data_IF_572417795188
#
_entry.id   IF_572417795188
#
_cell.length_a   1.000
_cell.length_b   1.000
_cell.length_c   1.000
_cell.angle_alpha   90.00
_cell.angle_beta   90.00
_cell.angle_gamma   90.00
#
_symmetry.space_group_name_H-M   'P 1'
#
loop_
_entity.id
_entity.type
_entity.pdbx_description
1 polymer ?
#
# COMPACT_ATOMS: atom_id res chain seq x y z
N UNK A 1 -40.42 36.18 5.06
CA UNK A 1 -39.46 35.89 3.65
C UNK A 1 -38.50 36.18 3.88
N UNK A 2 -37.44 34.92 4.19
CA UNK A 2 -36.03 34.94 3.85
C UNK A 2 -35.91 34.84 2.67
N UNK A 3 -35.11 35.41 1.54
CA UNK A 3 -34.25 35.06 0.67
C UNK A 3 -33.31 33.82 0.94
N UNK A 4 -33.78 32.79 -0.01
CA UNK A 4 -32.86 31.78 0.16
C UNK A 4 -31.51 31.86 -0.26
N UNK A 5 -30.42 31.75 0.12
CA UNK A 5 -28.97 31.43 -0.17
C UNK A 5 -28.93 31.91 -1.62
N UNK A 6 -28.28 32.29 -2.52
CA UNK A 6 -27.89 32.24 -3.79
C UNK A 6 -27.14 31.15 -4.27
N UNK A 7 -27.39 29.84 -4.89
CA UNK A 7 -26.67 28.95 -5.63
C UNK A 7 -25.44 29.68 -6.43
N UNK A 8 -24.23 29.72 -6.26
CA UNK A 8 -23.50 29.68 -6.66
C UNK A 8 -23.24 28.66 -8.04
N UNK A 9 -23.75 29.36 -9.15
CA UNK A 9 -23.75 28.81 -10.30
C UNK A 9 -22.11 28.44 -10.75
N UNK A 10 -21.51 27.43 -10.07
CA UNK A 10 -20.03 27.28 -10.46
C UNK A 10 -20.15 26.80 -12.31
N UNK A 11 -19.65 27.12 -12.75
CA UNK A 11 -19.56 26.84 -14.62
C UNK A 11 -18.74 25.57 -14.52
N UNK A 12 -20.05 24.47 -15.44
CA UNK A 12 -18.98 23.38 -16.07
C UNK A 12 -17.69 23.93 -17.02
N UNK A 13 -16.91 22.77 -16.35
CA UNK A 13 -15.49 23.06 -17.48
C UNK A 13 -16.34 22.71 -19.06
N UNK A 14 -15.91 23.48 -19.92
CA UNK A 14 -15.88 23.61 -21.27
C UNK A 14 -16.00 22.22 -21.84
N UNK A 15 -16.70 21.90 -22.84
CA UNK A 15 -16.37 20.28 -23.42
C UNK A 15 -14.71 20.03 -23.72
N UNK A 16 -14.07 19.00 -23.43
CA UNK A 16 -12.91 18.79 -23.94
C UNK A 16 -12.36 19.77 -23.90
N UNK A 17 -12.02 20.47 -21.99
CA UNK A 17 -10.78 21.87 -22.06
C UNK A 17 -10.97 20.54 -20.59
N UNK A 18 -9.61 20.44 -19.69
CA UNK A 18 -9.13 19.97 -18.87
C UNK A 18 -9.42 20.93 -17.37
N UNK A 19 -10.07 20.60 -16.31
CA UNK A 19 -9.96 21.19 -15.18
C UNK A 19 -8.98 22.02 -14.41
N UNK A 20 -9.23 22.81 -13.87
CA UNK A 20 -7.83 23.82 -13.14
C UNK A 20 -7.11 22.76 -11.86
N UNK A 21 -8.32 21.74 -11.51
CA UNK A 21 -7.68 21.20 -10.49
C UNK A 21 -7.93 19.24 -10.71
N UNK A 22 -6.95 18.41 -10.15
CA UNK A 22 -6.77 17.29 -10.56
C UNK A 22 -7.00 16.48 -9.43
N UNK A 23 -7.58 15.43 -8.67
CA UNK A 23 -7.49 14.86 -7.67
C UNK A 23 -7.05 13.81 -8.00
N UNK A 24 -5.89 12.90 -7.47
CA UNK A 24 -4.92 11.99 -7.24
C UNK A 24 -5.65 11.19 -6.36
N UNK A 25 -5.98 9.82 -6.87
CA UNK A 25 -6.65 8.73 -5.87
C UNK A 25 -5.83 7.50 -6.02
N UNK A 26 -5.14 7.23 -5.54
CA UNK A 26 -4.46 6.01 -5.25
C UNK A 26 -5.02 4.89 -4.33
N UNK A 27 -5.62 4.34 -5.36
CA UNK A 27 -7.26 3.57 -4.00
C UNK A 27 -6.47 2.01 -3.97
N UNK A 28 -5.46 2.29 -2.66
CA UNK A 28 -5.06 1.13 -1.76
C UNK A 28 -5.94 0.30 -1.36
N UNK A 29 -5.76 -1.48 -1.08
CA UNK A 29 -6.20 -2.01 -0.06
C UNK A 29 -6.42 -1.68 1.08
N UNK A 30 -5.41 -1.09 2.17
CA UNK A 30 -5.49 -0.73 3.05
C UNK A 30 -5.37 0.51 3.70
N UNK A 31 -4.91 1.91 2.42
CA UNK A 31 -5.39 2.76 3.09
C UNK A 31 -5.03 3.45 1.49
N UNK A 32 -6.19 4.37 1.53
CA UNK A 32 -6.48 5.47 -0.26
C UNK A 32 -5.20 6.55 0.26
N UNK A 33 -4.44 7.14 -1.07
CA UNK A 33 -3.89 7.91 -0.88
C UNK A 33 -4.15 9.15 -2.02
N UNK A 34 -4.93 10.34 -1.20
CA UNK A 34 -6.03 11.01 -1.94
C UNK A 34 -4.98 12.33 -1.95
N UNK A 35 -5.34 13.30 -2.93
CA UNK A 35 -5.06 14.54 -2.83
C UNK A 35 -4.99 15.82 -3.98
N UNK A 36 -4.87 16.76 -3.99
CA UNK A 36 -5.35 17.26 -5.80
C UNK A 36 -3.87 18.07 -6.09
N UNK A 37 -3.68 17.89 -7.35
CA UNK A 37 -2.94 18.74 -8.18
C UNK A 37 -2.88 19.45 -9.01
N UNK A 38 -2.28 20.97 -9.42
CA UNK A 38 -2.59 21.38 -10.26
C UNK A 38 -1.50 21.86 -11.49
N UNK A 39 -1.92 22.61 -12.60
CA UNK A 39 -0.84 22.16 -13.72
C UNK A 39 0.10 23.44 -13.69
N UNK A 40 1.43 22.88 -13.28
CA UNK A 40 2.52 23.77 -13.02
C UNK A 40 2.90 24.13 -11.62
N UNK A 41 2.41 22.98 -10.69
CA UNK A 41 2.36 22.66 -9.20
C UNK A 41 3.55 21.99 -9.16
N UNK A 42 4.36 22.08 -8.05
CA UNK A 42 5.19 20.76 -7.31
C UNK A 42 4.75 20.44 -5.98
N UNK A 43 4.22 19.27 -6.42
CA UNK A 43 3.52 18.35 -5.76
C UNK A 43 4.69 17.54 -4.11
N UNK A 44 3.88 17.86 -2.84
CA UNK A 44 4.78 17.62 -1.80
C UNK A 44 4.04 16.42 -1.55
N UNK A 45 4.49 15.19 -0.81
CA UNK A 45 3.69 14.24 -0.08
C UNK A 45 3.63 14.19 0.94
N UNK A 46 4.11 15.03 2.01
CA UNK A 46 3.89 15.05 3.61
C UNK A 46 2.73 16.09 3.45
N UNK A 47 2.67 17.49 3.00
CA UNK A 47 1.59 18.54 2.71
C UNK A 47 0.26 18.04 1.61
N UNK A 48 0.96 17.51 1.02
CA UNK A 48 -0.42 16.87 -0.45
C UNK A 48 -1.24 16.30 -0.43
N UNK A 49 -0.72 15.12 0.13
CA UNK A 49 -1.27 14.10 0.35
C UNK A 49 -1.80 13.31 1.66
N UNK A 50 -3.30 13.00 1.20
CA UNK A 50 -3.53 12.48 2.86
C UNK A 50 -3.91 11.08 2.36
N UNK A 51 -3.57 9.58 3.76
CA UNK A 51 -3.85 8.78 3.77
C UNK A 51 -5.10 8.51 4.67
N UNK A 52 -6.10 7.53 4.21
CA UNK A 52 -7.04 7.30 4.40
C UNK A 52 -7.23 6.05 4.69
N UNK A 53 -7.91 5.35 5.88
CA UNK A 53 -7.65 4.02 5.88
C UNK A 53 -9.44 3.34 5.12
N UNK A 54 -8.67 2.36 3.70
CA UNK A 54 -9.84 1.38 3.06
C UNK A 54 -10.46 0.65 3.56
N UNK A 55 -11.21 1.04 4.73
CA UNK A 55 -12.09 0.19 5.39
C UNK A 55 -13.41 0.71 5.84
N UNK A 56 -14.37 -0.25 6.55
CA UNK A 56 -15.84 0.50 7.21
C UNK A 56 -15.81 -1.25 8.33
N UNK A 57 -15.20 -0.24 9.48
CA UNK A 57 -15.66 -0.85 10.61
C UNK A 57 -16.41 -0.76 11.26
N UNK A 58 -16.83 -1.82 12.07
CA UNK A 58 -17.96 -1.86 13.15
C UNK A 58 -17.50 -2.76 14.48
N UNK A 59 -18.23 -1.82 15.33
CA UNK A 59 -17.95 -2.00 16.90
C UNK A 59 -18.86 -3.26 17.35
N UNK A 60 -18.64 -3.99 17.61
CA UNK A 60 -20.01 -5.03 17.95
C UNK A 60 -20.65 -4.79 19.32
N UNK A 61 -19.79 -3.86 20.39
CA UNK A 61 -20.35 -3.41 21.52
C UNK A 61 -21.15 -2.65 21.39
N UNK A 62 -21.05 -1.11 21.32
CA UNK A 62 -21.67 0.26 20.80
C UNK A 62 -22.27 -0.11 19.81
N UNK A 63 -22.20 -1.23 18.46
CA UNK A 63 -23.15 -1.53 17.49
C UNK A 63 -23.07 -0.19 16.56
N UNK A 64 -21.35 0.67 16.59
CA UNK A 64 -21.15 2.08 15.93
C UNK A 64 -20.72 1.34 14.60
N UNK A 65 -20.60 1.95 13.22
CA UNK A 65 -20.09 2.12 12.18
C UNK A 65 -19.08 2.88 11.70
N UNK A 66 -17.87 2.88 11.59
CA UNK A 66 -17.08 4.29 11.27
C UNK A 66 -16.62 4.08 9.99
N UNK A 67 -16.48 4.91 9.06
CA UNK A 67 -15.68 4.06 7.83
C UNK A 67 -14.23 5.62 7.67
N UNK A 68 -13.89 4.37 7.13
CA UNK A 68 -12.30 5.63 6.60
C UNK A 68 -11.89 6.41 7.45
N UNK A 69 -12.10 7.00 7.76
CA UNK A 69 -11.70 8.26 8.26
C UNK A 69 -12.20 8.25 9.36
N UNK A 70 -13.36 8.12 9.93
CA UNK A 70 -14.09 8.37 11.65
C UNK A 70 -13.12 7.08 12.12
N UNK A 71 -12.65 6.52 11.67
CA UNK A 71 -11.85 5.70 12.60
C UNK A 71 -10.94 6.22 14.05
N UNK A 72 -10.61 7.31 13.42
CA UNK A 72 -9.70 8.34 14.51
C UNK A 72 -10.67 8.98 15.46
N UNK A 73 -12.30 9.03 15.39
CA UNK A 73 -12.94 8.97 16.26
C UNK A 73 -13.17 8.02 17.26
N UNK A 74 -12.62 6.83 16.63
CA UNK A 74 -12.90 5.30 17.93
C UNK A 74 -12.01 5.55 18.32
N UNK A 75 -12.76 5.44 20.12
CA UNK A 75 -12.07 5.27 20.98
C UNK A 75 -11.40 4.01 21.81
N UNK A 76 -11.50 2.96 21.01
CA UNK A 76 -11.68 1.31 21.68
C UNK A 76 -11.33 0.84 20.14
N UNK A 77 -10.25 -0.32 19.90
CA UNK A 77 -10.10 -0.81 18.89
C UNK A 77 -11.09 -2.19 18.79
N UNK A 78 -10.55 -2.54 19.71
CA UNK A 78 -10.70 -3.85 20.76
C UNK A 78 -12.07 -4.51 19.70
N UNK A 79 -11.66 -5.82 19.32
CA UNK A 79 -13.44 -6.50 18.57
C UNK A 79 -13.66 -5.91 17.28
N UNK A 80 -12.87 -4.79 16.66
CA UNK A 80 -13.88 -4.10 15.87
C UNK A 80 -13.77 -5.22 14.71
N UNK A 81 -14.89 -5.16 13.99
CA UNK A 81 -15.20 -6.00 12.71
C UNK A 81 -14.86 -4.98 11.50
N UNK A 82 -13.63 -5.58 10.36
CA UNK A 82 -13.11 -4.92 9.32
C UNK A 82 -14.15 -5.49 8.25
N UNK A 83 -14.14 -4.79 7.25
CA UNK A 83 -14.74 -5.21 6.15
C UNK A 83 -14.13 -4.13 4.72
N UNK A 84 -13.07 -4.46 4.52
CA UNK A 84 -12.67 -3.78 3.13
C UNK A 84 -13.17 -4.22 2.20
N UNK A 85 -13.35 -3.43 0.80
CA UNK A 85 -13.82 -3.45 -0.06
C UNK A 85 -12.78 -4.17 -1.20
N UNK A 86 -11.71 -3.94 -0.93
CA UNK A 86 -10.91 -4.85 -2.01
C UNK A 86 -10.30 -6.07 -1.59
N UNK A 87 -10.57 -7.24 -2.45
CA UNK A 87 -10.26 -8.34 -2.34
C UNK A 87 -8.79 -8.87 -3.56
N UNK A 88 -7.82 -9.33 -2.77
CA UNK A 88 -6.71 -9.62 -3.47
C UNK A 88 -6.29 -8.28 -4.79
N UNK A 89 -6.75 -7.21 -4.32
CA UNK A 89 -6.02 -5.86 -4.59
C UNK A 89 -7.49 -5.57 -5.83
N UNK A 90 -8.23 -6.07 -6.28
CA UNK A 90 -9.17 -5.44 -6.96
C UNK A 90 -10.25 -5.18 -6.19
N UNK A 91 -10.90 -4.12 -6.26
CA UNK A 91 -12.39 -3.81 -5.91
C UNK A 91 -13.50 -4.34 -5.92
N UNK A 92 -13.88 -5.37 -5.22
CA UNK A 92 -14.90 -6.29 -5.48
C UNK A 92 -16.19 -5.73 -4.84
N UNK A 93 -16.09 -5.28 -4.14
CA UNK A 93 -17.60 -4.11 -3.66
C UNK A 93 -17.64 -2.71 -3.69
N UNK A 94 -18.02 -2.27 -4.82
CA UNK A 94 -18.42 -0.91 -4.74
C UNK A 94 -19.46 0.11 -4.24
N UNK A 95 -20.39 -0.93 -3.65
CA UNK A 95 -21.09 -0.12 -2.43
C UNK A 95 -20.14 0.70 -1.55
N UNK A 96 -19.76 -0.42 -0.98
CA UNK A 96 -18.67 -0.06 0.01
C UNK A 96 -17.75 0.65 -0.56
N UNK A 97 -16.85 0.97 -1.22
CA UNK A 97 -16.06 1.33 -1.71
C UNK A 97 -16.80 2.99 -2.14
N UNK A 98 -17.79 3.04 -2.65
CA UNK A 98 -18.22 4.44 -2.76
C UNK A 98 -18.66 4.57 -1.44
N UNK A 99 -19.03 4.16 -0.46
CA UNK A 99 -19.63 5.18 0.96
C UNK A 99 -17.85 5.35 1.56
N UNK A 100 -16.86 4.82 1.19
CA UNK A 100 -15.81 5.50 2.14
C UNK A 100 -15.00 6.61 0.99
N UNK A 101 -15.48 6.32 -0.24
CA UNK A 101 -15.39 7.71 -1.10
C UNK A 101 -16.11 8.46 -0.95
N UNK A 102 -17.58 8.46 -0.57
CA UNK A 102 -18.34 9.91 0.15
C UNK A 102 -18.06 10.19 0.84
N UNK A 103 -17.92 9.52 2.25
CA UNK A 103 -17.57 9.82 3.48
C UNK A 103 -16.01 10.00 3.79
N UNK A 104 -15.18 10.45 2.26
CA UNK A 104 -14.08 11.69 2.36
C UNK A 104 -14.29 12.77 3.23
N UNK A 105 -14.76 13.10 4.31
CA UNK A 105 -14.49 13.75 5.40
C UNK A 105 -13.44 14.82 5.21
N UNK A 106 -12.38 14.89 3.94
CA UNK A 106 -11.10 15.43 3.43
C UNK A 106 -12.10 16.30 2.18
N UNK A 107 -13.13 16.26 2.36
CA UNK A 107 -13.55 17.20 1.70
C UNK A 107 -14.07 18.77 2.54
N UNK A 108 -13.90 18.70 3.81
CA UNK A 108 -14.21 19.66 4.56
C UNK A 108 -12.44 19.70 5.57
N UNK A 109 -11.50 19.64 5.31
CA UNK A 109 -10.12 19.76 5.66
C UNK A 109 -9.53 19.69 4.13
N UNK A 110 -9.84 19.51 3.34
CA UNK A 110 -8.79 19.86 2.09
C UNK A 110 -9.49 21.10 1.74
N UNK A 111 -8.43 22.30 1.72
CA UNK A 111 -8.98 23.57 0.95
C UNK A 111 -10.16 23.82 -0.08
N UNK A 112 -10.96 23.30 -0.26
CA UNK A 112 -12.12 23.54 -1.34
C UNK A 112 -12.80 21.89 -1.57
N UNK A 113 -14.10 21.90 -1.05
CA UNK A 113 -14.95 20.73 -1.30
C UNK A 113 -14.54 20.66 -2.71
N UNK A 114 -13.85 19.19 -3.20
CA UNK A 114 -13.67 18.96 -4.85
C UNK A 114 -15.62 19.26 -5.24
N UNK A 115 -15.23 19.61 -6.32
CA UNK A 115 -16.68 19.53 -7.18
C UNK A 115 -16.55 18.70 -8.14
N UNK A 116 -16.88 16.84 -8.30
CA UNK A 116 -16.43 16.02 -9.15
C UNK A 116 -16.79 16.72 -10.71
N UNK A 117 -17.96 17.08 -10.98
CA UNK A 117 -18.14 17.89 -12.19
C UNK A 117 -16.94 19.34 -13.02
N UNK A 118 -16.41 19.42 -11.89
CA UNK A 118 -15.05 20.91 -12.27
C UNK A 118 -13.79 20.30 -12.10
N UNK A 119 -13.33 19.13 -11.40
CA UNK A 119 -12.51 18.38 -11.49
C UNK A 119 -11.99 17.21 -11.90
N UNK A 120 -11.00 17.37 -12.96
CA UNK A 120 -10.21 15.75 -12.99
C UNK A 120 -10.17 14.78 -11.78
N UNK A 121 -9.85 13.95 -12.62
CA UNK A 121 -9.67 12.28 -11.20
C UNK A 121 -8.32 11.42 -12.20
N UNK A 122 -7.40 11.12 -11.30
CA UNK A 122 -6.32 10.50 -11.82
C UNK A 122 -6.27 8.99 -10.65
N UNK A 123 -7.05 8.08 -10.93
CA UNK A 123 -7.51 6.66 -10.26
C UNK A 123 -6.30 5.99 -10.37
N UNK A 124 -5.53 5.39 -9.51
CA UNK A 124 -4.24 4.18 -9.36
C UNK A 124 -5.70 3.05 -8.74
N UNK A 125 -5.39 1.76 -10.25
CA UNK A 125 -6.29 0.66 -9.70
C UNK A 125 -4.71 -0.53 -9.90
N UNK A 126 -5.11 -1.86 -8.95
CA UNK A 126 -4.48 -2.90 -9.25
C UNK A 126 -3.84 -3.22 -10.86
N UNK A 127 -3.02 -3.74 -11.43
CA UNK A 127 -2.43 -3.78 -12.25
C UNK A 127 -3.15 -5.10 -12.71
N UNK A 128 -3.60 -4.87 -14.25
CA UNK A 128 -4.54 -6.37 -14.51
C UNK A 128 -5.78 -6.82 -14.29
N UNK A 129 -6.00 -5.26 -13.64
CA UNK A 129 -7.73 -5.64 -13.08
C UNK A 129 -8.89 -6.05 -14.69
N UNK A 130 -9.46 -7.52 -13.89
CA UNK A 130 -10.38 -7.66 -15.41
C UNK A 130 -10.78 -6.41 -15.43
N UNK A 131 -11.44 -6.93 -17.04
CA UNK A 131 -12.15 -5.96 -17.91
C UNK A 131 -13.76 -5.67 -17.19
N UNK A 132 -14.31 -6.88 -16.18
CA UNK A 132 -15.64 -6.06 -15.66
C UNK A 132 -15.40 -5.39 -14.53
N UNK A 133 -14.14 -5.34 -13.93
CA UNK A 133 -13.85 -4.28 -12.29
C UNK A 133 -13.57 -3.02 -13.18
N UNK A 134 -13.06 -3.10 -14.07
CA UNK A 134 -12.64 -1.59 -14.75
C UNK A 134 -13.95 -1.06 -15.35
N UNK A 135 -15.18 -1.68 -15.84
CA UNK A 135 -15.85 -1.51 -16.03
C UNK A 135 -16.80 -0.35 -14.99
N UNK A 136 -16.83 -1.27 -13.97
CA UNK A 136 -17.55 -0.80 -12.70
C UNK A 136 -16.76 0.41 -11.98
N UNK A 137 -15.94 0.46 -12.05
CA UNK A 137 -15.24 1.76 -11.77
C UNK A 137 -14.96 3.26 -12.87
N UNK A 138 -15.09 2.72 -14.07
CA UNK A 138 -15.42 4.29 -14.94
C UNK A 138 -17.23 4.10 -14.63
N UNK A 139 -18.11 3.51 -15.10
CA UNK A 139 -19.39 3.82 -14.39
C UNK A 139 -19.56 4.40 -12.79
N UNK A 140 -18.70 4.08 -11.88
CA UNK A 140 -19.10 4.79 -10.88
C UNK A 140 -18.41 6.13 -10.98
N UNK A 141 -16.92 6.47 -11.77
CA UNK A 141 -16.45 7.71 -12.06
C UNK A 141 -17.81 8.27 -12.52
N UNK A 142 -17.94 8.09 -13.99
CA UNK A 142 -18.57 8.91 -15.10
C UNK A 142 -20.37 9.33 -14.68
N UNK A 143 -20.95 8.10 -13.72
CA UNK A 143 -22.05 8.24 -14.21
C UNK A 143 -22.71 8.56 -12.29
N UNK A 144 -22.15 7.95 -11.29
CA UNK A 144 -22.26 8.19 -9.74
C UNK A 144 -21.77 9.48 -9.71
N UNK A 145 -20.18 9.50 -9.92
CA UNK A 145 -19.90 10.70 -9.28
C UNK A 145 -19.66 11.71 -10.14
N UNK A 146 -20.02 11.43 -11.68
CA UNK A 146 -19.91 12.56 -12.36
C UNK A 146 -18.57 13.55 -12.38
N UNK A 147 -17.45 12.79 -12.33
CA UNK A 147 -15.87 13.32 -12.36
C UNK A 147 -15.90 14.34 -14.05
N UNK A 148 -15.33 15.50 -14.33
CA UNK A 148 -15.23 16.00 -15.33
C UNK A 148 -14.35 15.50 -16.67
N UNK A 149 -13.46 14.93 -15.70
CA UNK A 149 -12.22 14.59 -16.83
C UNK A 149 -11.70 12.95 -15.89
N UNK A 150 -11.32 11.79 -16.66
CA UNK A 150 -10.90 10.89 -15.52
C UNK A 150 -9.55 10.24 -16.76
N UNK A 151 -8.37 9.53 -16.04
CA UNK A 151 -7.42 8.11 -16.39
C UNK A 151 -7.07 7.68 -15.30
N UNK A 152 -7.66 6.46 -15.38
CA UNK A 152 -7.81 4.92 -15.13
C UNK A 152 -5.77 4.87 -15.16
N UNK A 153 -5.05 4.67 -14.26
CA UNK A 153 -3.61 3.95 -14.48
C UNK A 153 -3.37 3.05 -13.09
N UNK A 154 -1.97 2.32 -13.35
CA UNK A 154 -1.89 1.09 -12.07
C UNK A 154 -1.19 2.00 -11.09
N UNK A 155 -1.02 1.45 -9.89
CA UNK A 155 0.01 1.94 -9.06
C UNK A 155 1.95 2.57 -9.89
N UNK A 156 1.92 1.29 -9.92
CA UNK A 156 3.56 1.00 -10.61
C UNK A 156 3.89 1.70 -11.95
N UNK A 157 2.72 1.86 -12.82
CA UNK A 157 2.83 2.87 -14.10
C UNK A 157 3.08 4.72 -13.64
N UNK A 158 2.12 4.88 -12.14
CA UNK A 158 2.28 6.31 -11.42
C UNK A 158 3.74 6.40 -11.20
N UNK A 159 4.30 5.61 -10.20
CA UNK A 159 5.80 5.78 -9.45
C UNK A 159 7.01 5.87 -10.59
N UNK A 160 6.61 5.40 -12.35
CA UNK A 160 7.74 5.88 -12.97
C UNK A 160 7.66 7.68 -13.40
N UNK A 161 6.50 8.13 -12.61
CA UNK A 161 6.66 9.42 -12.85
C UNK A 161 7.04 10.30 -11.56
N UNK A 162 7.09 9.61 -10.57
CA UNK A 162 7.41 10.23 -9.23
C UNK A 162 9.49 10.20 -9.58
N UNK A 163 9.75 11.06 -8.50
CA UNK A 163 11.29 11.57 -8.37
C UNK A 163 11.83 10.02 -8.17
N UNK A 164 13.05 9.76 -8.92
CA UNK A 164 13.91 8.91 -8.68
C UNK A 164 14.90 8.50 -7.26
N UNK A 165 15.14 8.14 -6.69
CA UNK A 165 16.14 7.38 -5.57
C UNK A 165 17.31 7.34 -6.54
N UNK A 166 17.07 6.92 -7.88
CA UNK A 166 18.50 6.58 -8.56
C UNK A 166 19.34 7.79 -9.39
N UNK A 167 18.76 9.04 -9.61
CA UNK A 167 19.46 10.52 -9.82
C UNK A 167 19.03 11.48 -9.37
N UNK A 168 20.53 11.53 -8.20
CA UNK A 168 20.35 12.13 -6.98
C UNK A 168 20.60 13.79 -8.10
N UNK A 169 19.87 14.93 -8.35
CA UNK A 169 20.48 16.05 -8.75
C UNK A 169 20.68 16.34 -10.52
N UNK A 170 19.82 15.49 -11.06
CA UNK A 170 19.28 15.76 -11.88
C UNK A 170 17.64 15.53 -12.14
N UNK A 171 17.28 17.18 -12.78
CA UNK A 171 15.87 17.51 -12.49
C UNK A 171 15.40 16.61 -13.17
N UNK A 172 14.32 15.85 -12.84
CA UNK A 172 13.08 14.34 -13.16
C UNK A 172 12.33 15.96 -14.48
N UNK A 173 11.73 15.76 -15.40
CA UNK A 173 11.00 17.09 -15.80
C UNK A 173 10.21 16.36 -15.44
N UNK A 174 8.69 17.28 -14.79
CA UNK A 174 7.26 17.31 -14.44
C UNK A 174 6.81 16.71 -15.27
N UNK A 175 6.02 15.57 -14.67
CA UNK A 175 5.15 14.74 -15.67
C UNK A 175 6.18 14.27 -16.91
N UNK A 176 7.37 14.20 -17.00
CA UNK A 176 7.79 12.75 -17.65
C UNK A 176 8.29 11.47 -16.64
N UNK A 177 8.19 10.39 -17.63
CA UNK A 177 8.32 9.19 -16.82
C UNK A 177 9.57 8.68 -16.87
N UNK A 178 10.00 8.10 -16.22
CA UNK A 178 11.69 7.58 -15.95
C UNK A 178 12.09 6.74 -17.21
N UNK A 179 12.89 6.90 -17.86
CA UNK A 179 13.19 6.14 -19.01
C UNK A 179 13.04 4.34 -18.95
N UNK A 180 13.86 4.01 -17.55
CA UNK A 180 13.53 2.86 -17.64
C UNK A 180 13.73 2.43 -15.84
N UNK A 181 12.99 1.61 -15.24
CA UNK A 181 12.60 1.40 -13.75
C UNK A 181 11.72 -0.14 -13.81
N UNK A 182 12.64 -0.79 -12.61
CA UNK A 182 11.89 -1.68 -12.42
C UNK A 182 11.33 -1.63 -10.92
N UNK A 183 9.98 -1.68 -10.94
CA UNK A 183 9.34 -1.35 -9.48
C UNK A 183 8.67 -2.51 -9.08
N UNK A 184 9.10 -2.91 -7.97
CA UNK A 184 8.92 -3.83 -6.69
C UNK A 184 8.26 -3.04 -5.79
N UNK A 185 6.97 -3.47 -5.98
CA UNK A 185 5.38 -2.92 -5.10
C UNK A 185 5.30 -3.77 -4.29
N UNK A 186 5.76 -4.03 -2.95
CA UNK A 186 5.65 -4.67 -1.43
C UNK A 186 4.38 -3.90 -0.52
N UNK A 187 2.93 -4.44 -1.65
CA UNK A 187 1.73 -3.59 -0.91
C UNK A 187 0.96 -4.69 0.16
N UNK A 188 0.34 -4.28 0.83
CA UNK A 188 -1.21 -4.80 1.80
C UNK A 188 -1.79 -6.32 1.39
N UNK A 189 -2.03 -6.10 0.22
CA UNK A 189 -2.95 -7.10 -0.54
C UNK A 189 -1.46 -8.27 -1.09
N UNK A 190 -0.98 -7.81 -1.74
CA UNK A 190 0.45 -8.53 -2.75
C UNK A 190 1.44 -7.68 -3.04
N UNK A 191 2.39 -8.77 -3.84
CA UNK A 191 4.17 -8.06 -3.73
C UNK A 191 3.80 -7.87 -5.73
N UNK A 192 4.14 -6.81 -6.18
CA UNK A 192 4.03 -6.92 -7.99
C UNK A 192 5.73 -6.72 -8.13
N UNK A 193 6.21 -7.23 -9.23
CA UNK A 193 7.66 -6.56 -9.89
C UNK A 193 7.11 -6.05 -11.34
N UNK A 194 7.02 -4.66 -11.19
CA UNK A 194 6.69 -4.31 -12.95
C UNK A 194 8.01 -3.49 -13.79
N UNK A 195 8.38 -3.97 -14.53
CA UNK A 195 9.40 -3.74 -15.20
C UNK A 195 8.66 -2.15 -16.49
N UNK A 196 8.97 -1.22 -16.58
CA UNK A 196 8.59 0.31 -17.05
C UNK A 196 9.54 0.26 -17.74
N UNK A 197 9.52 0.88 -19.41
CA UNK A 197 9.96 2.00 -19.73
C UNK A 197 9.03 3.01 -20.08
N UNK A 198 9.72 4.25 -19.88
CA UNK A 198 8.79 5.39 -20.33
C UNK A 198 7.55 5.22 -19.89
N UNK A 199 6.89 4.70 -18.07
CA UNK A 199 5.97 4.23 -17.81
C UNK A 199 4.92 3.42 -18.25
N UNK A 200 5.17 2.70 -19.00
CA UNK A 200 4.79 1.39 -20.07
C UNK A 200 5.44 0.66 -19.32
N UNK A 201 4.41 -0.15 -18.91
CA UNK A 201 4.66 -1.80 -18.28
C UNK A 201 5.00 -3.17 -19.11
N UNK A 202 5.76 -3.21 -19.00
CA UNK A 202 6.32 -4.60 -20.30
C UNK A 202 5.57 -5.66 -19.50
N UNK A 203 3.96 -6.52 -20.50
CA UNK A 203 3.37 -6.92 -19.37
C UNK A 203 3.88 -8.60 -19.62
N UNK A 204 4.82 -9.12 -20.06
CA UNK A 204 5.40 -10.40 -20.34
C UNK A 204 5.96 -10.65 -19.14
N UNK A 205 6.85 -9.31 -18.92
CA UNK A 205 7.67 -9.56 -17.76
C UNK A 205 7.17 -8.76 -16.37
N UNK A 206 5.89 -8.89 -16.04
CA UNK A 206 5.12 -8.67 -14.60
C UNK A 206 5.15 -10.15 -13.73
N UNK A 207 5.38 -9.56 -12.77
CA UNK A 207 5.60 -11.16 -11.88
C UNK A 207 4.48 -10.25 -10.52
N UNK A 208 4.10 -11.15 -10.17
CA UNK A 208 3.11 -11.35 -9.27
C UNK A 208 2.88 -12.26 -7.79
N UNK A 209 3.96 -11.21 -6.70
CA UNK A 209 3.76 -12.69 -5.22
C UNK A 209 2.77 -12.17 -4.70
N UNK A 210 1.97 -13.40 -4.16
CA UNK A 210 0.49 -13.24 -3.44
C UNK A 210 0.80 -13.24 -2.26
N UNK A 211 1.89 -12.49 -1.62
CA UNK A 211 1.97 -12.54 -0.50
C UNK A 211 1.95 -10.78 -0.29
N UNK A 212 1.68 -9.91 0.70
CA UNK A 212 1.92 -9.09 0.83
C UNK A 212 1.30 -8.93 2.82
N UNK A 213 0.77 -7.16 3.20
CA UNK A 213 0.88 -7.30 4.66
C UNK A 213 0.13 -7.95 4.82
N UNK A 214 -1.55 -8.36 4.42
CA UNK A 214 -2.62 -8.87 4.95
C UNK A 214 -2.24 -10.64 5.15
N UNK A 215 -1.37 -10.69 4.46
CA UNK A 215 -0.96 -12.01 4.59
C UNK A 215 -0.08 -12.58 6.01
N UNK A 216 0.72 -11.69 5.84
CA UNK A 216 1.81 -11.43 7.17
C UNK A 216 0.66 -11.19 8.27
N UNK A 217 -0.24 -9.84 8.12
CA UNK A 217 -0.69 -9.85 9.44
C UNK A 217 -1.87 -11.20 10.02
N UNK A 218 -2.29 -11.82 8.82
CA UNK A 218 -3.28 -13.22 9.16
C UNK A 218 -2.33 -14.06 9.47
N UNK A 219 -1.42 -14.39 8.85
CA UNK A 219 -0.09 -15.45 9.39
C UNK A 219 0.41 -15.13 10.84
N UNK A 220 0.83 -14.01 11.35
CA UNK A 220 0.84 -13.24 12.83
C UNK A 220 -0.33 -13.56 13.68
N UNK A 221 -1.50 -13.52 13.58
CA UNK A 221 -2.83 -13.52 14.12
C UNK A 221 -2.32 -15.26 14.76
N UNK A 222 -2.65 -16.43 13.17
CA UNK A 222 -2.49 -17.76 13.34
C UNK A 222 -1.64 -18.08 14.41
N UNK A 223 -0.49 -17.46 14.43
CA UNK A 223 0.91 -17.77 15.75
C UNK A 223 0.63 -17.53 16.84
N UNK A 224 0.12 -16.43 16.70
CA UNK A 224 -0.21 -15.64 18.41
C UNK A 224 -1.49 -16.19 19.07
N UNK A 225 -2.80 -16.84 18.39
CA UNK A 225 -3.79 -17.61 18.59
C UNK A 225 -3.24 -18.81 19.10
N UNK A 226 -2.53 -19.85 18.46
CA UNK A 226 -1.60 -20.93 19.32
C UNK A 226 -1.01 -20.73 20.21
N UNK A 227 -0.15 -19.85 20.26
CA UNK A 227 0.66 -19.79 21.32
C UNK A 227 0.26 -19.03 22.95
N UNK A 228 -0.43 -17.84 21.84
CA UNK A 228 -0.16 -16.90 23.78
C UNK A 228 -2.51 -16.44 24.10
N UNK A 229 -2.77 -15.95 23.06
CA UNK A 229 -4.31 -15.65 23.41
C UNK A 229 -5.00 -15.54 22.13
N UNK A 230 -6.49 -16.00 21.94
CA UNK A 230 -7.03 -15.84 21.08
C UNK A 230 -7.48 -14.54 19.92
N UNK A 231 -6.53 -14.27 18.82
CA UNK A 231 -6.44 -13.27 17.71
C UNK A 231 -7.57 -12.98 16.43
N UNK A 232 -8.65 -13.84 16.70
CA UNK A 232 -9.18 -14.15 15.13
C UNK A 232 -9.92 -12.81 15.27
N UNK A 233 -10.41 -12.39 15.82
CA UNK A 233 -11.13 -10.82 16.22
C UNK A 233 -10.76 -9.36 16.23
N UNK A 234 -9.02 -10.09 16.74
CA UNK A 234 -8.02 -8.54 16.55
C UNK A 234 -7.37 -8.08 15.37
N UNK A 235 -7.90 -7.77 14.38
CA UNK A 235 -7.07 -7.63 12.90
C UNK A 235 -6.29 -6.29 13.41
N UNK A 236 -6.80 -5.30 13.86
CA UNK A 236 -6.10 -3.91 14.23
C UNK A 236 -5.07 -4.04 15.48
N UNK A 237 -4.47 -5.02 15.95
CA UNK A 237 -3.89 -4.99 17.35
C UNK A 237 -3.03 -5.47 16.59
N UNK A 238 -3.53 -6.87 15.63
CA UNK A 238 -2.58 -7.90 15.08
C UNK A 238 -1.62 -7.14 14.08
N UNK A 239 -2.26 -5.99 13.18
CA UNK A 239 -1.37 -5.41 12.46
C UNK A 239 -0.60 -4.56 13.13
N UNK A 240 -0.92 -3.68 14.29
CA UNK A 240 0.24 -2.69 15.21
C UNK A 240 1.60 -4.04 15.50
N UNK A 241 0.88 -4.98 16.43
CA UNK A 241 2.07 -6.00 16.63
C UNK A 241 2.93 -6.26 15.28
N UNK A 242 2.36 -6.36 13.80
CA UNK A 242 3.18 -6.66 12.75
C UNK A 242 4.32 -5.95 12.61
N UNK A 243 4.01 -4.11 12.82
CA UNK A 243 4.19 -3.25 12.28
C UNK A 243 5.42 -2.32 13.13
N UNK A 244 5.43 -2.59 14.64
CA UNK A 244 6.02 -2.35 15.52
C UNK A 244 7.22 -3.49 15.66
N UNK A 245 6.38 -4.45 16.09
CA UNK A 245 7.72 -5.95 16.29
C UNK A 245 8.38 -6.70 15.30
N UNK A 246 8.01 -6.38 13.96
CA UNK A 246 8.63 -7.50 13.07
C UNK A 246 9.98 -7.12 12.14
N UNK A 247 10.80 -7.53 12.39
CA UNK A 247 11.93 -7.26 11.39
C UNK A 247 12.23 -8.79 10.50
N UNK A 248 13.01 -8.40 8.90
CA UNK A 248 13.79 -9.43 8.16
C UNK A 248 15.09 -9.17 8.91
N UNK A 249 15.00 -10.73 9.03
CA UNK A 249 16.37 -11.27 9.10
C UNK A 249 17.51 -11.20 8.65
N UNK A 250 18.66 -11.07 8.59
CA UNK A 250 19.96 -11.13 8.04
C UNK A 250 19.84 -12.78 8.07
N UNK A 251 19.96 -13.41 8.77
CA UNK A 251 20.52 -14.71 9.10
C UNK A 251 19.34 -15.45 9.73
N UNK A 252 18.50 -16.37 9.25
CA UNK A 252 17.10 -16.38 9.30
C UNK A 252 17.74 -17.95 10.44
N UNK A 253 18.69 -18.74 10.22
CA UNK A 253 18.89 -19.84 10.76
C UNK A 253 19.38 -19.88 12.39
N UNK A 254 20.51 -18.47 11.92
CA UNK A 254 20.98 -18.57 13.55
C UNK A 254 20.02 -17.67 14.27
N UNK A 255 18.73 -17.22 14.02
CA UNK A 255 18.28 -16.49 14.65
C UNK A 255 16.64 -16.99 15.22
N UNK A 256 16.96 -18.34 14.48
CA UNK A 256 16.06 -19.46 14.58
C UNK A 256 16.65 -20.57 15.88
N UNK A 257 17.65 -20.79 15.77
CA UNK A 257 18.61 -21.58 16.60
C UNK A 257 18.34 -20.63 18.26
N UNK A 258 18.79 -19.15 17.58
CA UNK A 258 19.05 -18.42 19.18
C UNK A 258 17.65 -18.01 20.17
N UNK A 259 16.23 -18.33 19.01
CA UNK A 259 14.46 -18.31 19.97
C UNK A 259 14.35 -19.54 20.14
N UNK A 260 15.27 -20.77 19.34
CA UNK A 260 14.66 -22.35 20.06
C UNK A 260 15.07 -22.37 21.17
N UNK A 261 13.70 -22.36 21.95
CA UNK A 261 13.10 -23.03 23.63
C UNK A 261 13.78 -24.19 23.83
N UNK A 262 14.59 -25.44 23.05
CA UNK A 262 15.14 -26.28 23.41
C UNK A 262 14.18 -27.52 23.30
N UNK A 263 13.91 -28.87 23.73
CA UNK A 263 13.34 -29.73 23.80
C UNK A 263 12.73 -29.33 25.33
N UNK A 264 12.46 -30.96 25.80
CA UNK A 264 11.92 -30.88 27.49
C UNK A 264 12.80 -31.22 28.18
N UNK A 265 13.27 -32.04 27.69
CA UNK A 265 15.19 -32.35 28.56
C UNK A 265 16.50 -31.82 28.54
N UNK A 266 16.05 -30.36 27.38
CA UNK A 266 17.65 -29.86 27.11
C UNK A 266 16.68 -28.01 26.78
N UNK A 267 16.27 -27.63 27.97
CA UNK A 267 15.02 -25.91 28.28
C UNK A 267 16.24 -24.96 27.70
N UNK A 268 16.52 -24.43 26.92
CA UNK A 268 17.34 -23.01 26.43
C UNK A 268 16.76 -21.23 26.49
N UNK A 269 17.40 -20.76 27.29
CA UNK A 269 16.63 -19.04 27.16
C UNK A 269 16.93 -18.60 25.78
N UNK A 270 15.58 -17.96 25.44
CA UNK A 270 15.55 -17.76 24.30
C UNK A 270 16.01 -15.83 24.62
N UNK A 271 17.29 -15.78 23.37
CA UNK A 271 18.13 -14.72 23.07
C UNK A 271 17.25 -13.33 23.48
N UNK A 272 17.63 -12.48 24.27
CA UNK A 272 16.40 -11.34 24.93
C UNK A 272 16.76 -10.28 24.04
N UNK A 273 18.26 -10.47 23.62
CA UNK A 273 18.04 -9.50 22.31
C UNK A 273 17.18 -9.45 20.84
N UNK A 274 16.47 -10.61 20.81
CA UNK A 274 15.45 -10.59 19.44
C UNK A 274 14.34 -11.19 20.65
N UNK A 275 13.68 -11.38 21.35
CA UNK A 275 12.73 -11.17 22.27
C UNK A 275 11.88 -10.04 22.51
N UNK A 276 10.82 -9.53 21.95
CA UNK A 276 10.29 -8.39 22.96
C UNK A 276 8.82 -7.99 23.42
N UNK A 277 8.98 -7.90 24.88
CA UNK A 277 7.30 -7.73 25.37
C UNK A 277 6.69 -6.98 24.55
N UNK A 278 5.79 -6.98 23.94
CA UNK A 278 4.47 -5.67 23.21
C UNK A 278 3.01 -5.41 24.83
N UNK A 279 3.45 -4.48 25.05
CA UNK A 279 2.28 -3.95 25.81
C UNK A 279 1.05 -3.37 25.28
N UNK A 280 0.17 -4.55 26.04
CA UNK A 280 -1.28 -4.52 25.16
C UNK A 280 -1.70 -3.07 25.03
N UNK A 281 -2.99 -2.40 24.60
CA UNK A 281 -3.33 -1.05 24.63
C UNK A 281 -4.60 -1.56 25.50
N UNK A 282 -5.33 -1.20 26.48
CA UNK A 282 -6.24 -1.27 27.13
C UNK A 282 -7.67 -0.63 26.88
N UNK A 283 -7.16 0.64 25.51
CA UNK A 283 -7.87 1.47 25.17
C UNK A 283 -8.35 2.31 26.18
N UNK A 284 -8.33 2.88 27.46
CA UNK A 284 -8.47 3.42 28.59
C UNK A 284 -7.37 4.55 28.98
N UNK A 285 -6.30 4.04 29.16
CA UNK A 285 -4.55 4.89 29.11
C UNK A 285 -4.28 4.49 28.01
N UNK A 286 -3.98 3.59 27.25
CA UNK A 286 -3.13 3.28 26.44
C UNK A 286 -3.86 2.81 25.00
N UNK A 287 -4.03 3.83 24.19
CA UNK A 287 -4.67 3.58 22.90
C UNK A 287 -4.13 3.02 21.61
N UNK A 288 -2.49 2.41 21.57
CA UNK A 288 -1.93 1.87 20.97
C UNK A 288 -1.07 1.48 21.86
N UNK A 289 -0.77 -0.02 21.45
CA UNK A 289 0.05 -0.94 21.86
C UNK A 289 2.14 -0.46 21.90
N UNK A 290 2.48 -0.90 22.47
CA UNK A 290 4.08 -0.48 22.08
C UNK A 290 5.01 -1.93 22.48
N UNK A 291 6.40 -1.52 21.81
CA UNK A 291 7.66 -2.86 22.25
C UNK A 291 8.10 -2.19 23.43
N UNK A 292 8.64 -3.02 24.00
CA UNK A 292 9.92 -2.67 24.99
C UNK A 292 10.46 -4.33 25.10
N UNK A 293 11.81 -3.90 25.11
CA UNK A 293 13.03 -4.81 25.43
C UNK A 293 12.21 -6.16 26.20
N UNK A 294 12.59 -7.34 26.19
CA UNK A 294 12.14 -8.58 26.59
C UNK A 294 12.78 -8.34 28.35
N UNK A 295 11.80 -7.75 29.24
CA UNK A 295 12.52 -8.90 30.59
C UNK A 295 12.37 -9.88 31.32
N UNK A 296 13.51 -10.30 31.26
CA UNK A 296 14.25 -11.74 32.22
C UNK A 296 13.73 -11.82 33.42
N UNK A 297 13.37 -10.66 34.09
CA UNK A 297 13.25 -11.14 35.38
C UNK A 297 12.21 -11.90 36.01
N UNK A 298 12.80 -12.54 37.30
CA UNK A 298 11.03 -13.64 37.67
C UNK A 298 10.11 -12.60 37.93
N UNK A 299 10.31 -11.54 38.40
CA UNK A 299 9.17 -10.16 38.69
C UNK A 299 8.29 -9.87 37.88
N UNK A 300 8.59 -9.95 36.61
CA UNK A 300 8.05 -9.72 35.55
C UNK A 300 7.20 -10.64 34.86
N UNK A 301 7.45 -12.65 35.19
CA UNK A 301 6.95 -13.62 34.78
C UNK A 301 5.65 -13.73 36.03
N UNK A 302 5.93 -13.25 36.92
CA UNK A 302 4.64 -13.12 38.15
C UNK A 302 3.58 -12.07 37.99
N UNK A 303 4.36 -10.95 37.42
CA UNK A 303 3.19 -9.90 37.23
C UNK A 303 2.48 -10.61 35.84
N UNK A 304 2.19 -10.98 35.18
CA UNK A 304 1.39 -12.23 34.43
C UNK A 304 0.68 -12.98 35.17
N UNK A 305 0.44 -13.55 36.49
CA UNK A 305 -0.35 -14.28 37.76
C UNK A 305 -0.68 -13.30 38.25
N UNK A 306 -0.25 -11.98 38.79
CA UNK A 306 -0.90 -11.54 39.74
C UNK A 306 -2.50 -11.23 40.07
N UNK A 307 -2.96 -11.47 41.22
CA UNK A 307 -4.42 -11.04 41.24
C UNK A 307 -4.83 -10.16 41.99
N UNK A 308 -3.83 -9.07 42.74
CA UNK A 308 -4.14 -7.99 42.96
C UNK A 308 -3.84 -6.51 42.54
N UNK A 309 -3.09 -6.50 41.38
CA UNK A 309 -2.03 -5.25 40.77
C UNK A 309 -2.34 -5.44 39.38
N UNK A 310 -2.13 -3.93 38.91
CA UNK A 310 -2.52 -3.79 38.02
C UNK A 310 -1.66 -4.69 36.60
N UNK A 311 -2.64 -5.56 35.98
CA UNK A 311 -1.68 -6.34 34.89
C UNK A 311 -1.46 -5.78 33.78
N UNK A 312 0.17 -5.18 33.96
CA UNK A 312 0.58 -5.08 32.55
C UNK A 312 0.47 -6.53 31.67
N UNK A 313 -0.97 -6.58 30.81
CA UNK A 313 -1.26 -7.50 29.89
C UNK A 313 -0.28 -7.15 28.74
N UNK A 314 1.00 -8.13 28.83
CA UNK A 314 1.89 -7.91 27.51
C UNK A 314 1.79 -9.24 27.34
N UNK A 315 2.19 -9.41 26.00
CA UNK A 315 2.74 -10.15 24.95
C UNK A 315 4.19 -10.46 24.66
N UNK A 316 4.69 -11.47 25.39
CA UNK A 316 6.33 -11.70 24.67
C UNK A 316 6.51 -12.38 22.88
N UNK A 317 7.32 -11.81 22.53
CA UNK A 317 7.17 -12.47 20.95
C UNK A 317 8.35 -12.86 20.65
N UNK A 318 8.90 -13.58 20.32
CA UNK A 318 10.56 -14.00 19.88
C UNK A 318 10.83 -14.59 18.43
N UNK A 319 10.56 -15.63 17.89
CA UNK A 319 10.80 -15.92 16.82
C UNK A 319 9.65 -15.90 15.70
N UNK A 320 8.67 -15.17 16.00
CA UNK A 320 7.27 -15.04 15.29
C UNK A 320 7.68 -13.46 14.35
N UNK A 321 8.50 -12.32 15.02
CA UNK A 321 9.10 -10.77 14.72
C UNK A 321 9.71 -11.40 13.52
N UNK A 322 10.64 -12.49 13.08
CA UNK A 322 11.33 -12.79 11.67
C UNK A 322 11.17 -13.60 11.60
N UNK A 323 10.08 -14.65 11.58
CA UNK A 323 9.60 -15.75 10.45
C UNK A 323 8.43 -15.31 10.35
N UNK A 324 7.47 -14.38 10.71
CA UNK A 324 6.66 -13.69 9.37
C UNK A 324 6.87 -12.89 8.56
N UNK A 325 8.06 -11.87 8.20
CA UNK A 325 8.46 -11.48 6.98
C UNK A 325 9.02 -12.08 6.44
N UNK A 326 9.78 -13.70 6.88
CA UNK A 326 10.16 -14.73 5.68
C UNK A 326 9.23 -15.09 4.71
N UNK A 327 8.30 -14.99 5.19
CA UNK A 327 7.11 -15.24 3.66
C UNK A 327 7.50 -14.56 2.66
N UNK A 328 7.77 -13.61 2.86
CA UNK A 328 8.05 -12.74 1.43
C UNK A 328 9.53 -13.25 1.05
N UNK A 329 10.30 -13.70 1.75
CA UNK A 329 11.85 -14.41 1.20
C UNK A 329 11.98 -15.42 0.68
N UNK A 330 11.24 -16.76 1.28
CA UNK A 330 11.27 -18.01 1.70
C UNK A 330 9.71 -18.56 1.55
N UNK A 331 8.78 -17.91 0.84
CA UNK A 331 7.14 -18.80 0.98
C UNK A 331 7.12 -20.23 0.82
N UNK A 332 7.86 -21.08 0.37
CA UNK A 332 7.81 -22.58 0.72
C UNK A 332 8.22 -22.87 1.67
N UNK A 333 8.88 -22.53 2.42
CA UNK A 333 8.80 -23.13 4.14
C UNK A 333 8.00 -23.02 4.57
N UNK A 334 6.44 -22.17 4.58
CA UNK A 334 5.58 -22.49 5.23
C UNK A 334 4.23 -23.07 4.50
N UNK A 335 4.86 -23.75 3.08
CA UNK A 335 4.38 -24.61 2.39
C UNK A 335 3.43 -23.87 0.99
N UNK A 336 3.87 -22.58 0.78
CA UNK A 336 2.96 -21.71 -0.11
C UNK A 336 4.45 -21.90 -1.34
N UNK A 337 4.02 -22.65 -2.36
CA UNK A 337 4.04 -23.01 -3.74
C UNK A 337 4.45 -21.61 -4.53
N UNK A 338 5.26 -20.33 -3.95
CA UNK A 338 5.84 -19.54 -4.71
C UNK A 338 7.68 -18.98 -4.46
N UNK A 339 7.66 -18.63 -5.63
CA UNK A 339 9.20 -18.24 -5.47
C UNK A 339 9.11 -16.78 -4.62
N UNK A 340 9.94 -16.77 -3.84
CA UNK A 340 10.44 -15.42 -2.68
C UNK A 340 10.56 -14.35 -3.69
N UNK A 341 10.47 -13.03 -2.84
CA UNK A 341 10.71 -11.89 -3.84
C UNK A 341 11.68 -11.59 -4.68
N UNK A 342 13.07 -12.16 -4.15
CA UNK A 342 14.25 -11.57 -5.23
C UNK A 342 14.15 -12.94 -6.17
N UNK A 343 13.49 -13.90 -6.45
CA UNK A 343 13.44 -15.07 -7.28
C UNK A 343 12.50 -14.41 -8.27
N UNK A 344 11.35 -13.95 -7.88
CA UNK A 344 10.28 -12.95 -8.78
C UNK A 344 10.73 -11.87 -9.71
N UNK A 345 11.59 -11.25 -9.14
CA UNK A 345 12.38 -10.10 -9.75
C UNK A 345 13.34 -10.66 -10.89
N UNK A 346 14.33 -11.63 -10.23
CA UNK A 346 14.93 -12.73 -11.57
C UNK A 346 14.40 -12.76 -12.69
N UNK A 347 13.17 -13.88 -12.12
CA UNK A 347 12.59 -13.97 -13.46
C UNK A 347 11.52 -13.48 -14.07
N UNK A 348 11.38 -12.05 -13.53
CA UNK A 348 10.66 -11.19 -14.16
C UNK A 348 11.96 -10.54 -14.84
N UNK A 349 13.36 -10.27 -14.92
CA UNK A 349 14.28 -9.37 -15.62
C UNK A 349 14.94 -10.62 -16.66
N UNK A 350 14.49 -11.73 -16.30
CA UNK A 350 14.67 -12.98 -17.33
C UNK A 350 14.21 -12.88 -18.34
N UNK A 351 13.02 -12.49 -18.37
CA UNK A 351 11.76 -12.60 -19.04
C UNK A 351 12.28 -11.42 -20.09
N UNK A 352 12.98 -10.92 -19.83
CA UNK A 352 13.20 -9.62 -20.73
C UNK A 352 14.45 -9.84 -21.98
N UNK A 353 14.71 -9.18 -22.98
CA UNK A 353 15.64 -9.33 -23.67
C UNK A 353 17.26 -8.99 -23.15
N UNK A 354 17.73 -9.69 -23.40
CA UNK A 354 19.15 -9.57 -23.00
C UNK A 354 19.65 -7.82 -22.36
N UNK A 355 19.97 -7.43 -24.08
CA UNK A 355 19.71 -5.85 -24.03
C UNK A 355 19.29 -4.99 -23.10
N UNK A 356 18.13 -5.20 -22.20
CA UNK A 356 17.34 -4.66 -21.13
C UNK A 356 17.48 -4.86 -19.71
N UNK A 357 18.44 -6.20 -19.55
CA UNK A 357 17.93 -7.01 -18.36
C UNK A 357 19.07 -5.90 -17.49
N UNK A 358 20.79 -5.60 -17.92
CA UNK A 358 21.70 -4.97 -16.93
C UNK A 358 20.70 -3.42 -16.79
N UNK A 359 20.30 -3.00 -17.95
CA UNK A 359 19.61 -1.60 -17.31
C UNK A 359 18.21 -1.39 -16.26
N UNK A 360 17.72 -2.71 -16.35
CA UNK A 360 16.40 -2.96 -15.06
C UNK A 360 17.56 -2.96 -13.60
N UNK A 361 18.28 -3.93 -13.88
CA UNK A 361 19.01 -4.28 -12.31
C UNK A 361 20.05 -2.93 -11.94
N UNK A 362 20.18 -2.48 -12.55
CA UNK A 362 20.77 -1.00 -12.36
C UNK A 362 19.42 0.21 -11.23
N UNK A 363 18.24 -0.19 -12.08
CA UNK A 363 17.37 0.75 -11.37
C UNK A 363 16.19 -0.20 -11.34
N UNK A 364 16.48 -0.34 -9.90
CA UNK A 364 14.84 -1.60 -9.10
C UNK A 364 14.81 -0.78 -7.99
N UNK A 365 13.52 0.14 -8.12
CA UNK A 365 12.92 1.03 -7.27
C UNK A 365 11.97 0.20 -6.33
N UNK A 366 12.08 -0.22 -4.94
CA UNK A 366 11.36 -0.55 -3.68
C UNK A 366 10.45 0.59 -3.77
N UNK A 367 8.90 0.18 -3.53
CA UNK A 367 7.54 0.83 -3.05
C UNK A 367 6.58 0.17 -2.13
N UNK A 368 5.61 0.46 -1.49
CA UNK A 368 4.71 0.14 -0.62
C UNK A 368 5.11 0.09 0.88
N UNK A 369 4.17 -0.33 1.59
CA UNK A 369 4.32 -0.27 2.86
C UNK A 369 5.26 -1.16 3.70
N UNK A 370 4.90 -2.15 2.91
CA UNK A 370 5.70 -3.93 3.23
C UNK A 370 7.10 -3.55 3.15
N UNK A 371 7.62 -2.76 2.57
CA UNK A 371 8.96 -2.74 2.53
C UNK A 371 9.67 -1.61 3.45
N UNK A 372 8.84 -0.83 4.55
CA UNK A 372 9.23 -0.16 5.65
C UNK A 372 9.25 -1.02 6.55
N UNK A 373 9.46 -2.37 6.65
CA UNK A 373 10.10 -3.51 8.05
C UNK A 373 11.46 -3.42 7.70
N UNK A 374 11.97 -3.27 9.09
CA UNK A 374 13.75 -3.85 9.21
C UNK A 374 14.32 -4.63 8.31
N UNK A 375 15.25 -3.91 7.99
CA UNK A 375 16.22 -5.23 7.38
C UNK A 375 15.62 -5.77 5.86
N UNK A 376 14.64 -5.09 5.45
CA UNK A 376 13.99 -5.61 4.33
C UNK A 376 14.54 -5.01 2.61
N UNK A 377 15.54 -3.70 2.84
CA UNK A 377 16.16 -3.50 1.77
C UNK A 377 17.54 -4.63 1.48
N UNK A 378 18.42 -4.69 2.99
CA UNK A 378 19.34 -5.19 3.01
C UNK A 378 19.40 -6.48 2.72
N UNK A 379 18.29 -7.31 2.96
CA UNK A 379 17.49 -8.88 2.69
C UNK A 379 17.87 -9.08 1.29
N UNK A 380 16.76 -8.42 0.34
CA UNK A 380 16.77 -8.11 -0.65
C UNK A 380 17.57 -7.75 -1.39
N UNK A 381 18.74 -6.97 -1.10
CA UNK A 381 19.91 -6.82 -2.35
C UNK A 381 21.20 -7.69 -1.98
N UNK A 382 20.89 -8.62 -0.60
CA UNK A 382 21.92 -9.33 -0.56
C UNK A 382 21.40 -10.86 -1.31
N UNK A 383 20.50 -10.97 -1.11
CA UNK A 383 19.43 -12.21 -2.25
C UNK A 383 19.95 -11.86 -3.41
N UNK A 384 19.26 -11.13 -3.95
CA UNK A 384 20.01 -10.83 -5.14
C UNK A 384 21.40 -10.79 -5.79
N UNK A 385 21.82 -10.52 -5.03
CA UNK A 385 23.78 -10.26 -5.00
C UNK A 385 24.23 -11.91 -5.16
N UNK A 386 23.58 -12.57 -4.41
CA UNK A 386 23.75 -13.77 -3.88
C UNK A 386 23.58 -15.05 -5.52
N UNK A 387 22.54 -14.08 -6.04
CA UNK A 387 21.59 -15.10 -7.66
C UNK A 387 22.60 -14.22 -8.73
N UNK A 388 23.60 -13.37 -8.73
CA UNK A 388 24.46 -12.39 -9.84
C UNK A 388 25.59 -12.43 -10.05
N UNK A 389 26.04 -12.43 -11.13
CA UNK A 389 27.68 -12.57 -11.39
C UNK A 389 28.14 -10.90 -10.53
N UNK A 390 29.29 -10.90 -10.54
CA UNK A 390 29.97 -9.54 -9.90
C UNK A 390 29.99 -8.69 -10.57
N UNK A 391 30.34 -8.56 -11.72
CA UNK A 391 30.15 -7.94 -13.08
C UNK A 391 28.61 -7.33 -13.39
N UNK A 392 27.89 -7.68 -12.76
CA UNK A 392 26.75 -7.17 -12.72
C UNK A 392 26.38 -5.99 -12.12
N UNK A 393 26.04 -5.09 -12.33
CA UNK A 393 26.08 -3.54 -12.03
C UNK A 393 24.34 -4.08 -11.26
N UNK A 394 24.00 -3.99 -9.71
CA UNK A 394 23.03 -3.56 -9.14
C UNK A 394 22.78 -2.38 -8.41
N UNK A 395 21.80 -1.92 -8.66
CA UNK A 395 21.14 -0.67 -7.64
C UNK A 395 20.12 -0.70 -7.57
N UNK A 396 19.77 -1.02 -6.18
CA UNK A 396 18.54 -1.40 -5.34
C UNK A 396 18.43 -0.04 -4.78
N UNK A 397 16.63 0.67 -4.31
CA UNK A 397 16.99 1.81 -3.81
C UNK A 397 15.20 1.64 -3.08
N UNK A 398 14.79 2.09 -1.70
CA UNK A 398 13.30 2.22 -1.85
C UNK A 398 13.32 4.28 -1.97
N UNK A 399 12.09 4.13 -2.61
CA UNK A 399 12.06 5.66 -2.61
C UNK A 399 11.79 6.49 -1.56
N UNK A 400 11.94 7.64 -1.84
CA UNK A 400 11.98 8.29 -0.22
C UNK A 400 10.73 8.06 0.65
N UNK A 401 9.26 8.19 -0.45
CA UNK A 401 7.92 8.25 0.67
C UNK A 401 7.52 7.04 -0.03
N UNK A 402 7.82 5.64 0.29
CA UNK A 402 7.50 4.36 -0.78
C UNK A 402 6.14 4.09 0.03
N UNK A 403 4.79 4.87 0.55
CA UNK A 403 4.08 4.15 1.22
C UNK A 403 3.23 5.74 0.10
N UNK A 404 3.35 6.86 -0.58
CA UNK A 404 3.02 7.59 -0.69
C UNK A 404 3.56 8.49 -2.57
N UNK A 405 4.62 7.57 -2.78
CA UNK A 405 5.58 7.44 -4.13
C UNK A 405 3.77 7.63 -5.48
N UNK A 406 3.49 6.63 -5.21
CA UNK A 406 2.32 6.33 -6.39
C UNK A 406 1.61 7.76 -6.44
N UNK A 407 0.96 7.88 -5.86
CA UNK A 407 0.30 9.65 -5.27
C UNK A 407 1.41 10.56 -5.91
N UNK A 408 2.05 10.65 -5.78
CA UNK A 408 3.56 11.54 -5.71
C UNK A 408 3.72 11.42 -7.29
N UNK A 409 3.94 10.52 -8.39
CA UNK A 409 4.04 10.33 -9.33
C UNK A 409 2.73 10.93 -10.07
N UNK A 410 1.49 10.56 -9.83
CA UNK A 410 -0.13 10.40 -10.34
C UNK A 410 -0.09 11.91 -9.74
N UNK A 411 0.42 12.92 -8.77
CA UNK A 411 0.36 14.84 -8.99
C UNK A 411 1.64 15.32 -9.83
N UNK A 412 2.72 14.55 -10.08
CA UNK A 412 4.08 14.94 -11.30
C UNK A 412 3.07 14.81 -12.76
N UNK A 413 2.66 13.83 -12.82
CA UNK A 413 1.80 13.82 -13.91
C UNK A 413 0.86 14.66 -14.36
N UNK A 414 -0.18 14.84 -13.24
CA UNK A 414 -1.37 15.81 -13.37
C UNK A 414 -0.48 17.40 -13.42
N UNK A 415 0.74 17.56 -13.26
CA UNK A 415 1.62 19.24 -12.84
C UNK A 415 1.45 19.61 -14.15
N UNK A 416 1.61 18.30 -15.21
CA UNK A 416 1.99 18.89 -16.44
C UNK A 416 1.05 18.57 -17.79
N UNK A 417 0.47 20.28 -18.06
CA UNK A 417 -1.01 19.80 -19.30
C UNK A 417 -0.93 19.08 -20.31
N UNK A 418 0.91 19.20 -20.66
CA UNK A 418 0.82 18.20 -22.59
C UNK A 418 0.38 17.13 -21.92
N UNK A 419 1.18 16.30 -20.87
CA UNK A 419 1.06 14.77 -20.21
C UNK A 419 0.03 14.54 -19.94
N UNK A 420 -0.78 14.86 -18.76
CA UNK A 420 -2.05 15.10 -18.40
C UNK A 420 -3.09 14.87 -19.71
N UNK A 421 -3.23 15.73 -20.46
CA UNK A 421 -3.94 16.10 -21.56
C UNK A 421 -4.00 14.80 -22.75
N UNK A 422 -3.05 13.95 -22.83
CA UNK A 422 -2.91 12.98 -23.71
C UNK A 422 -3.68 11.64 -23.03
N UNK A 423 -3.53 11.70 -21.83
CA UNK A 423 -3.82 9.97 -21.47
C UNK A 423 -5.40 10.10 -20.84
N UNK A 424 -6.03 11.96 -20.61
CA UNK A 424 -7.14 11.64 -20.02
C UNK A 424 -8.53 11.38 -21.36
N UNK A 425 -9.64 10.77 -20.78
CA UNK A 425 -10.62 10.63 -21.11
C UNK A 425 -11.86 11.94 -20.65
N UNK A 426 -12.30 12.93 -21.37
CA UNK A 426 -13.54 13.52 -20.99
C UNK A 426 -14.78 12.84 -20.67
N UNK A 427 -15.97 12.84 -20.10
CA UNK A 427 -16.88 12.51 -19.64
C UNK A 427 -17.78 12.45 -21.06
N UNK A 428 -17.88 13.36 -21.73
CA UNK A 428 -18.48 13.81 -23.20
C UNK A 428 -17.78 12.12 -23.96
N UNK A 429 -16.73 12.22 -23.87
CA UNK A 429 -16.42 11.22 -24.61
C UNK A 429 -16.21 9.94 -24.16
N UNK A 430 -16.48 9.79 -22.87
CA UNK A 430 -17.44 8.63 -22.02
C UNK A 430 -18.84 8.13 -23.20
N UNK A 431 -19.45 9.00 -22.84
CA UNK A 431 -21.10 8.98 -23.48
C UNK A 431 -21.28 8.75 -25.21
N UNK A 432 -20.07 9.47 -25.49
CA UNK A 432 -20.20 9.31 -26.96
C UNK A 432 -19.16 8.07 -28.05
N UNK A 433 -18.33 8.11 -27.08
CA UNK A 433 -17.59 6.46 -27.83
C UNK A 433 -17.55 5.40 -27.17
N UNK A 434 -18.14 5.39 -25.83
CA UNK A 434 -18.36 4.09 -24.88
C UNK A 434 -17.15 3.54 -24.41
N UNK A 435 -17.20 2.55 -23.59
CA UNK A 435 -16.56 2.05 -22.50
C UNK A 435 -15.64 0.99 -23.59
N UNK A 436 -15.54 0.64 -24.38
CA UNK A 436 -14.87 -0.58 -24.93
C UNK A 436 -13.46 1.20 -25.89
N UNK A 437 -13.97 1.73 -25.98
CA UNK A 437 -12.94 2.82 -26.56
C UNK A 437 -12.32 3.41 -25.26
N UNK A 438 -12.45 3.63 -23.99
CA UNK A 438 -12.04 4.06 -22.86
C UNK A 438 -11.36 3.25 -22.47
N UNK A 439 -11.89 2.12 -22.66
CA UNK A 439 -10.72 1.08 -22.32
C UNK A 439 -9.37 0.65 -22.68
N UNK A 440 -9.65 1.08 -23.81
CA UNK A 440 -8.18 1.15 -25.05
C UNK A 440 -7.37 2.12 -25.24
N UNK A 441 -8.21 3.25 -24.89
CA UNK A 441 -7.17 4.90 -24.75
C UNK A 441 -6.55 4.53 -23.37
N UNK A 442 -6.98 4.05 -22.24
CA UNK A 442 -6.10 3.51 -21.14
C UNK A 442 -4.92 2.41 -20.63
N UNK A 443 -5.29 1.86 -21.96
CA UNK A 443 -4.27 0.45 -22.59
C UNK A 443 -3.19 1.29 -22.99
N UNK A 444 -3.11 2.81 -23.66
CA UNK A 444 -2.48 3.05 -24.94
C UNK A 444 -2.18 2.80 -26.10
N UNK A 445 -3.56 2.46 -26.31
CA UNK A 445 -3.97 1.77 -27.91
C UNK A 445 -4.55 2.97 -28.53
N UNK A 446 -3.53 3.45 -29.44
CA UNK A 446 -4.35 4.30 -30.35
C UNK A 446 -5.12 4.04 -31.85
N UNK A 447 -6.52 4.37 -31.67
CA UNK A 447 -6.88 4.24 -33.11
C UNK A 447 -8.05 3.32 -32.78
N UNK A 448 -9.23 4.14 -33.90
CA UNK A 448 -10.68 2.66 -33.55
C UNK A 448 -10.53 1.12 -33.67
#
# INVERSE_FOLDING_TARGET
MGRPPKSNSYSSVATGQLAQHTLIFDNGAHGIKAGFSHIDAKPDAERDCYVIPNCIARSQRDKLTYVGSELDDCADFGELAFRRPVEKGFVVNWEGEKAIWAQYKGFANVPRQCEPRATNLILAEALNSPAALQRNADEMVFEEFEFANYYRSSAPTLNAYAPSPFQPGSVQQTGSPLACVLVVDAAHSYTTITPLIQGRAIQSAVRRLEIGGKTMTNHMKSIISMRHLEMQKEDWLAEQIKEECCFVSASFDSDLERTWKGGLMDPRPVDPSIAVDYIMPDYERIKRGFSRPHDVSFDAARARFSIDGPRDDFLTLANERFTVPELLFTPSDIGMQQEGIAGSILQSVRSLPEALQQPFLANIEVVGGTSQIIGFMERLESDLRRSLSEDTILRVARATNPVKNAWLGGASLAANEAAVKRVMVSRQEYFEEGILWVQRKFAGKTGR
#
